data_IF_525617827090
#
_entry.id   IF_525617827090
#
_cell.length_a   1.000
_cell.length_b   1.000
_cell.length_c   1.000
_cell.angle_alpha   90.00
_cell.angle_beta   90.00
_cell.angle_gamma   90.00
#
_symmetry.space_group_name_H-M   'P 1'
#
loop_
_entity.id
_entity.type
_entity.pdbx_description
1 polymer ?
#
# COMPACT_ATOMS: atom_id res chain seq x y z
N UNK A 1 -52.33 11.87 -88.42
CA UNK A 1 -52.61 11.41 -87.39
C UNK A 1 -53.35 12.98 -86.60
N UNK A 2 -54.52 13.52 -86.60
CA UNK A 2 -55.42 14.25 -85.92
C UNK A 2 -55.04 14.12 -84.42
N UNK A 3 -54.41 15.80 -84.06
CA UNK A 3 -54.10 15.78 -82.47
C UNK A 3 -55.65 15.05 -81.72
N UNK A 4 -54.94 14.25 -80.46
CA UNK A 4 -56.41 13.91 -79.74
C UNK A 4 -56.88 15.11 -78.57
N UNK A 5 -57.46 15.31 -78.51
CA UNK A 5 -58.12 16.80 -77.74
C UNK A 5 -58.50 16.00 -76.30
N UNK A 6 -57.50 16.82 -75.22
CA UNK A 6 -57.62 16.56 -74.17
C UNK A 6 -58.73 17.24 -73.14
N UNK A 7 -59.89 17.31 -74.08
CA UNK A 7 -61.49 17.74 -73.47
C UNK A 7 -61.82 16.98 -71.62
N UNK A 8 -60.76 16.33 -71.16
CA UNK A 8 -61.43 15.64 -69.44
C UNK A 8 -60.99 15.96 -68.88
N UNK A 9 -59.88 16.48 -68.34
CA UNK A 9 -59.18 17.27 -67.44
C UNK A 9 -59.90 17.88 -66.35
N UNK A 10 -61.71 18.53 -66.73
CA UNK A 10 -62.49 19.07 -65.77
C UNK A 10 -63.74 18.43 -65.58
N UNK A 11 -63.78 17.99 -65.79
CA UNK A 11 -65.13 17.26 -65.52
C UNK A 11 -65.47 16.56 -64.37
N UNK A 12 -65.26 16.61 -63.43
CA UNK A 12 -65.81 15.49 -61.98
C UNK A 12 -67.03 15.02 -62.46
N UNK A 13 -66.83 13.23 -62.11
CA UNK A 13 -67.88 12.78 -62.51
C UNK A 13 -69.42 13.13 -61.22
N UNK A 14 -70.89 12.91 -61.75
CA UNK A 14 -71.44 13.46 -61.30
C UNK A 14 -71.42 12.13 -59.77
N UNK A 15 -71.08 11.32 -59.73
CA UNK A 15 -70.89 10.05 -58.15
C UNK A 15 -69.82 10.87 -57.28
N UNK A 16 -68.91 11.17 -58.14
CA UNK A 16 -68.11 11.80 -57.17
C UNK A 16 -68.11 12.96 -56.65
N UNK A 17 -68.80 14.03 -57.14
CA UNK A 17 -69.67 15.31 -56.46
C UNK A 17 -70.29 14.67 -55.08
N UNK A 18 -71.41 14.16 -55.62
CA UNK A 18 -72.28 13.68 -54.88
C UNK A 18 -71.85 13.22 -53.48
N UNK A 19 -70.83 12.01 -53.72
CA UNK A 19 -70.06 11.35 -52.42
C UNK A 19 -69.34 12.74 -51.88
N UNK A 20 -68.48 13.58 -52.06
CA UNK A 20 -68.21 14.55 -51.86
C UNK A 20 -69.12 15.31 -50.78
N UNK A 21 -69.90 15.86 -51.63
CA UNK A 21 -71.23 16.38 -50.82
C UNK A 21 -71.54 15.96 -49.57
N UNK A 22 -72.20 15.14 -49.67
CA UNK A 22 -72.60 13.51 -48.23
C UNK A 22 -71.56 13.67 -47.39
N UNK A 23 -70.17 13.49 -47.52
CA UNK A 23 -69.13 13.79 -46.51
C UNK A 23 -68.79 15.10 -46.20
N UNK A 24 -68.96 16.35 -46.81
CA UNK A 24 -68.82 17.19 -46.21
C UNK A 24 -70.19 17.86 -44.92
N UNK A 25 -71.65 16.87 -45.14
CA UNK A 25 -72.16 17.23 -44.29
C UNK A 25 -72.28 15.55 -43.40
N UNK A 26 -71.65 14.95 -43.50
CA UNK A 26 -71.30 13.65 -42.00
C UNK A 26 -70.72 14.59 -41.07
N UNK A 27 -71.59 13.99 -39.93
CA UNK A 27 -71.30 13.70 -38.48
C UNK A 27 -70.11 13.09 -38.19
N UNK A 28 -69.60 13.49 -37.26
CA UNK A 28 -68.49 12.82 -36.43
C UNK A 28 -68.32 11.77 -36.25
N UNK A 29 -69.48 11.12 -36.23
CA UNK A 29 -69.97 9.38 -35.40
C UNK A 29 -70.35 8.98 -37.01
N UNK A 30 -70.83 9.80 -38.32
CA UNK A 30 -70.84 8.82 -39.43
C UNK A 30 -69.70 8.71 -40.07
N UNK A 31 -68.72 9.83 -40.01
CA UNK A 31 -67.47 9.83 -40.61
C UNK A 31 -66.58 8.49 -39.76
N UNK A 32 -66.62 8.71 -38.51
CA UNK A 32 -65.88 7.48 -37.81
C UNK A 32 -66.06 6.06 -38.13
N UNK A 33 -67.81 6.17 -38.08
CA UNK A 33 -68.07 4.56 -38.76
C UNK A 33 -67.35 4.45 -39.95
N UNK A 34 -67.69 5.20 -40.90
CA UNK A 34 -67.01 5.24 -42.53
C UNK A 34 -65.56 4.99 -42.34
N UNK A 35 -64.66 5.34 -41.51
CA UNK A 35 -63.34 5.70 -41.71
C UNK A 35 -63.06 4.22 -41.15
N UNK A 36 -64.08 3.71 -40.29
CA UNK A 36 -63.41 2.25 -39.42
C UNK A 36 -64.08 1.41 -40.56
N UNK A 37 -65.33 0.75 -40.95
CA UNK A 37 -65.35 0.20 -41.95
C UNK A 37 -64.24 0.74 -43.49
N UNK A 38 -63.79 1.80 -43.60
CA UNK A 38 -62.27 1.67 -44.62
C UNK A 38 -61.16 1.18 -43.83
N UNK A 39 -61.00 1.09 -42.38
CA UNK A 39 -59.19 0.36 -41.75
C UNK A 39 -59.43 -1.26 -41.76
N UNK A 40 -61.57 -1.60 -41.45
CA UNK A 40 -61.60 -2.97 -41.66
C UNK A 40 -61.03 -4.05 -43.25
N UNK A 41 -61.79 -3.06 -44.27
CA UNK A 41 -61.69 -3.18 -45.61
C UNK A 41 -59.89 -3.42 -46.07
N UNK A 42 -59.08 -2.39 -45.48
CA UNK A 42 -57.93 -2.68 -45.70
C UNK A 42 -57.05 -3.20 -44.76
N UNK A 43 -57.27 -4.08 -44.05
CA UNK A 43 -56.88 -4.76 -43.07
C UNK A 43 -57.24 -6.38 -43.44
N UNK A 44 -58.49 -6.73 -43.75
CA UNK A 44 -58.69 -7.68 -44.67
C UNK A 44 -58.10 -8.09 -46.07
N UNK A 45 -57.46 -6.91 -46.92
CA UNK A 45 -56.99 -6.62 -47.69
C UNK A 45 -55.51 -7.22 -47.85
N UNK A 46 -55.09 -6.06 -46.51
CA UNK A 46 -53.51 -6.87 -46.26
C UNK A 46 -53.54 -8.37 -45.94
N UNK A 47 -54.80 -9.12 -45.18
CA UNK A 47 -54.56 -10.05 -44.46
C UNK A 47 -54.21 -11.40 -45.88
N UNK A 48 -54.82 -11.24 -46.73
CA UNK A 48 -54.83 -11.65 -47.67
C UNK A 48 -53.25 -11.65 -48.77
N UNK A 49 -52.57 -10.53 -48.73
CA UNK A 49 -51.35 -10.33 -49.33
C UNK A 49 -50.69 -11.45 -49.45
N UNK A 50 -50.23 -12.27 -50.47
CA UNK A 50 -49.06 -12.53 -50.52
C UNK A 50 -47.58 -11.74 -50.06
N UNK A 51 -46.27 -12.69 -50.48
CA UNK A 51 -45.27 -11.89 -49.81
C UNK A 51 -44.63 -11.16 -50.59
N UNK A 52 -45.16 -11.86 -52.05
CA UNK A 52 -44.68 -11.02 -53.07
C UNK A 52 -45.39 -9.51 -53.05
N UNK A 53 -46.58 -9.27 -53.05
CA UNK A 53 -47.59 -8.11 -53.01
C UNK A 53 -46.86 -7.30 -51.82
N UNK A 54 -46.64 -7.79 -50.55
CA UNK A 54 -46.50 -6.90 -49.69
C UNK A 54 -45.30 -6.38 -49.81
N UNK A 55 -44.35 -7.06 -50.33
CA UNK A 55 -43.15 -6.88 -50.57
C UNK A 55 -43.33 -5.43 -51.76
N UNK A 56 -43.98 -5.69 -52.74
CA UNK A 56 -43.86 -4.90 -53.96
C UNK A 56 -44.40 -3.60 -53.31
N UNK A 57 -45.53 -3.45 -52.55
CA UNK A 57 -46.57 -2.73 -51.58
C UNK A 57 -44.91 -1.56 -50.90
N UNK A 58 -44.16 -2.60 -49.62
CA UNK A 58 -43.63 -2.00 -49.07
C UNK A 58 -42.28 -1.15 -50.14
N UNK A 59 -42.10 -1.48 -50.99
CA UNK A 59 -40.89 -1.22 -52.35
C UNK A 59 -41.45 0.41 -52.60
N UNK A 60 -42.95 0.58 -53.07
CA UNK A 60 -43.66 1.69 -53.67
C UNK A 60 -43.33 2.61 -52.45
N UNK A 61 -43.86 2.44 -51.01
CA UNK A 61 -44.07 2.93 -49.82
C UNK A 61 -42.32 3.26 -50.02
N UNK A 62 -41.59 2.64 -50.10
CA UNK A 62 -40.29 3.34 -49.63
C UNK A 62 -39.76 4.11 -50.42
N UNK A 63 -40.09 4.25 -52.01
CA UNK A 63 -39.64 5.12 -53.25
C UNK A 63 -40.46 6.41 -53.01
N UNK A 64 -41.65 6.15 -52.80
CA UNK A 64 -42.77 7.18 -52.22
C UNK A 64 -42.17 8.01 -51.40
N UNK A 65 -41.32 7.57 -50.14
CA UNK A 65 -40.88 8.08 -48.91
C UNK A 65 -39.65 8.52 -49.30
N UNK A 66 -38.85 8.27 -50.22
CA UNK A 66 -37.73 8.58 -50.82
C UNK A 66 -37.69 9.85 -51.69
N UNK A 67 -39.02 9.88 -52.35
CA UNK A 67 -39.08 10.77 -53.52
C UNK A 67 -39.69 11.98 -52.54
N UNK A 68 -40.51 12.00 -51.53
CA UNK A 68 -40.79 12.87 -50.72
C UNK A 68 -39.75 13.76 -49.87
N UNK A 69 -38.84 12.79 -49.62
CA UNK A 69 -37.45 13.10 -48.42
C UNK A 69 -36.88 13.97 -49.37
N UNK A 70 -36.32 13.88 -50.95
CA UNK A 70 -35.58 14.41 -51.58
C UNK A 70 -36.33 15.90 -52.24
N UNK A 71 -37.67 15.75 -52.13
CA UNK A 71 -38.25 17.25 -52.28
C UNK A 71 -38.47 17.97 -51.20
N UNK A 72 -37.71 17.30 -49.95
CA UNK A 72 -38.09 18.07 -48.75
C UNK A 72 -37.13 19.70 -48.50
N UNK A 73 -37.60 20.85 -48.12
CA UNK A 73 -37.36 21.97 -48.27
C UNK A 73 -36.35 21.53 -46.75
N UNK A 74 -35.50 22.76 -46.68
CA UNK A 74 -34.48 22.94 -45.09
C UNK A 74 -35.53 22.85 -44.25
N UNK A 75 -36.25 23.86 -43.88
CA UNK A 75 -37.26 23.79 -43.24
C UNK A 75 -37.75 22.87 -42.44
N UNK A 76 -38.81 21.84 -43.40
CA UNK A 76 -39.22 20.79 -43.42
C UNK A 76 -38.55 19.88 -42.80
N UNK A 77 -37.31 19.71 -42.95
CA UNK A 77 -36.33 18.78 -43.00
C UNK A 77 -36.23 18.71 -41.31
N UNK A 78 -35.55 20.15 -40.71
CA UNK A 78 -35.34 20.29 -39.70
C UNK A 78 -36.98 19.87 -38.67
N UNK A 79 -37.87 20.81 -39.20
CA UNK A 79 -39.23 20.33 -38.85
C UNK A 79 -39.42 18.55 -38.14
N UNK A 80 -39.01 17.85 -39.45
CA UNK A 80 -38.66 16.62 -39.36
C UNK A 80 -38.18 15.96 -38.19
N UNK A 81 -36.86 16.35 -38.66
CA UNK A 81 -35.83 15.83 -37.49
C UNK A 81 -36.04 16.07 -35.87
N UNK A 82 -36.34 17.79 -35.89
CA UNK A 82 -37.04 17.82 -34.52
C UNK A 82 -37.78 16.77 -33.85
N UNK A 83 -39.33 16.45 -34.72
CA UNK A 83 -39.90 16.09 -33.89
C UNK A 83 -39.77 14.66 -33.99
N UNK A 84 -38.94 13.81 -34.67
CA UNK A 84 -38.24 12.77 -34.63
C UNK A 84 -37.42 12.90 -33.21
N UNK A 85 -37.09 13.37 -33.06
CA UNK A 85 -35.98 13.82 -31.93
C UNK A 85 -37.24 13.40 -30.58
N UNK A 86 -38.03 14.48 -30.71
CA UNK A 86 -39.03 14.71 -29.39
C UNK A 86 -39.77 13.36 -29.09
N UNK A 87 -40.08 12.67 -30.41
CA UNK A 87 -40.64 11.10 -30.16
C UNK A 87 -39.69 10.28 -29.59
N UNK A 88 -38.65 10.09 -30.39
CA UNK A 88 -37.40 9.04 -29.31
C UNK A 88 -37.38 9.60 -27.83
N UNK A 89 -37.13 10.94 -28.06
CA UNK A 89 -36.90 10.93 -26.11
C UNK A 89 -38.44 10.82 -25.67
N UNK A 90 -39.45 11.02 -25.78
CA UNK A 90 -40.70 10.70 -25.31
C UNK A 90 -41.09 9.05 -25.14
N UNK A 91 -40.51 8.19 -26.10
CA UNK A 91 -39.81 6.70 -25.73
C UNK A 91 -39.39 6.35 -25.44
N UNK A 92 -38.16 7.41 -24.96
CA UNK A 92 -37.04 6.44 -23.70
C UNK A 92 -37.35 7.36 -22.63
N UNK A 93 -38.31 8.09 -22.53
CA UNK A 93 -38.61 9.22 -21.06
C UNK A 93 -39.58 7.65 -20.71
N UNK A 94 -40.71 6.94 -21.19
CA UNK A 94 -41.43 5.88 -20.53
C UNK A 94 -40.94 4.84 -21.15
N UNK A 95 -39.43 4.29 -21.10
CA UNK A 95 -38.83 2.93 -21.74
C UNK A 95 -38.38 2.05 -20.14
N UNK A 96 -39.00 0.59 -20.16
CA UNK A 96 -38.78 0.06 -18.91
C UNK A 96 -37.11 -0.02 -18.42
N UNK A 97 -36.97 -0.79 -17.66
CA UNK A 97 -35.49 -1.05 -17.05
C UNK A 97 -34.76 -1.57 -18.20
N UNK A 98 -35.85 -2.73 -18.61
CA UNK A 98 -35.03 -4.17 -19.64
C UNK A 98 -34.85 -4.02 -21.18
N UNK A 99 -35.64 -2.70 -20.99
CA UNK A 99 -35.70 -2.50 -22.46
C UNK A 99 -34.70 -1.17 -22.65
N UNK A 100 -34.26 -0.22 -21.78
CA UNK A 100 -33.27 0.19 -21.40
C UNK A 100 -31.72 -0.12 -21.33
N UNK A 101 -32.01 -1.50 -20.67
CA UNK A 101 -30.79 -2.81 -20.46
C UNK A 101 -30.24 -2.84 -21.77
N UNK A 102 -30.98 -3.77 -22.60
CA UNK A 102 -30.74 -4.26 -24.00
C UNK A 102 -30.42 -2.80 -24.82
N UNK A 103 -31.18 -2.02 -24.55
CA UNK A 103 -30.53 -0.70 -25.61
C UNK A 103 -29.64 -0.30 -25.38
N UNK A 104 -28.83 -0.11 -24.08
CA UNK A 104 -27.70 0.54 -23.47
C UNK A 104 -26.47 -0.79 -23.83
N UNK A 105 -27.01 -2.12 -23.83
CA UNK A 105 -26.11 -3.30 -23.83
C UNK A 105 -25.67 -3.39 -25.38
N UNK A 106 -26.51 -2.59 -26.45
CA UNK A 106 -26.44 -3.15 -27.74
C UNK A 106 -25.90 -1.86 -28.44
N UNK A 107 -25.68 -1.06 -27.64
CA UNK A 107 -24.64 -0.08 -27.66
C UNK A 107 -23.19 -0.28 -27.20
N UNK A 108 -23.17 -0.68 -26.12
CA UNK A 108 -21.51 -1.06 -25.99
C UNK A 108 -21.03 -2.15 -26.95
N UNK A 109 -22.18 -3.11 -27.31
CA UNK A 109 -21.79 -3.95 -28.17
C UNK A 109 -20.79 -3.46 -29.51
N UNK A 110 -21.91 -2.15 -29.96
CA UNK A 110 -21.58 -2.01 -31.43
C UNK A 110 -20.40 -0.92 -30.91
N UNK A 111 -20.48 -0.13 -30.00
CA UNK A 111 -19.16 0.68 -29.59
C UNK A 111 -17.75 -0.38 -29.59
N UNK A 112 -17.93 -1.77 -28.93
CA UNK A 112 -16.99 -2.41 -28.70
C UNK A 112 -16.39 -3.03 -30.33
N UNK A 113 -17.67 -3.44 -31.15
CA UNK A 113 -17.28 -3.69 -32.41
C UNK A 113 -16.35 -3.10 -33.02
N UNK A 114 -16.53 -1.50 -32.87
CA UNK A 114 -16.17 -0.50 -33.94
C UNK A 114 -14.58 0.00 -33.04
N UNK A 115 -14.51 -1.05 -31.64
CA UNK A 115 -13.06 -0.70 -30.98
C UNK A 115 -12.41 -1.98 -31.85
N UNK A 116 -13.04 -2.80 -31.88
CA UNK A 116 -12.16 -3.84 -32.21
C UNK A 116 -11.87 -3.67 -33.50
N UNK A 117 -12.52 -2.95 -34.80
CA UNK A 117 -12.16 -2.84 -35.87
C UNK A 117 -11.05 -1.17 -36.61
N UNK A 118 -10.76 -1.28 -35.05
CA UNK A 118 -9.84 0.19 -35.56
C UNK A 118 -8.60 -0.15 -35.67
N UNK A 119 -8.56 0.70 -36.65
CA UNK A 119 -6.78 1.13 -37.01
C UNK A 119 -6.02 1.58 -36.05
N UNK A 120 -4.64 1.25 -36.05
CA UNK A 120 -3.98 1.81 -35.33
C UNK A 120 -3.89 3.28 -34.84
N UNK A 121 -4.16 4.24 -35.95
CA UNK A 121 -4.35 5.54 -36.39
C UNK A 121 -5.35 6.14 -35.48
N UNK A 122 -6.51 5.40 -35.76
CA UNK A 122 -7.81 5.78 -34.88
C UNK A 122 -7.93 5.46 -33.71
N UNK A 123 -7.03 4.71 -33.06
CA UNK A 123 -7.11 4.29 -32.10
C UNK A 123 -6.01 5.12 -30.95
N UNK A 124 -4.54 5.71 -31.79
CA UNK A 124 -3.94 6.78 -30.85
C UNK A 124 -5.06 7.88 -31.16
N UNK A 125 -5.90 8.44 -31.58
CA UNK A 125 -6.06 9.50 -31.98
C UNK A 125 -7.26 9.43 -30.84
N UNK A 126 -8.07 8.06 -30.95
CA UNK A 126 -8.73 8.02 -29.49
C UNK A 126 -8.56 8.55 -28.49
N UNK A 127 -7.39 7.46 -28.04
CA UNK A 127 -6.46 7.48 -26.71
C UNK A 127 -6.07 9.06 -26.56
N UNK A 128 -5.81 9.96 -27.97
CA UNK A 128 -5.31 11.11 -27.35
C UNK A 128 -6.17 11.85 -26.97
N UNK A 129 -6.85 12.58 -27.45
CA UNK A 129 -8.91 12.57 -27.56
C UNK A 129 -8.97 12.60 -25.86
N UNK A 130 -9.11 11.03 -25.89
CA UNK A 130 -9.04 10.87 -23.69
C UNK A 130 -8.17 11.78 -23.30
N UNK A 131 -7.08 11.59 -23.00
CA UNK A 131 -6.04 12.42 -22.53
C UNK A 131 -5.81 13.37 -22.21
N UNK A 132 -6.49 14.41 -23.52
CA UNK A 132 -6.64 15.63 -23.68
C UNK A 132 -7.57 16.03 -22.75
N UNK A 133 -8.73 15.24 -22.90
CA UNK A 133 -10.61 15.60 -22.09
C UNK A 133 -10.00 15.47 -20.74
N UNK A 134 -9.26 14.47 -20.17
CA UNK A 134 -9.09 13.88 -19.15
C UNK A 134 -8.26 14.89 -18.57
N UNK A 135 -7.02 15.79 -19.35
CA UNK A 135 -5.77 17.08 -18.75
C UNK A 135 -6.60 18.36 -18.88
N UNK A 136 -8.16 18.46 -19.34
CA UNK A 136 -8.59 19.50 -19.73
C UNK A 136 -9.72 19.48 -18.74
N UNK A 137 -10.26 18.38 -17.83
CA UNK A 137 -11.41 18.12 -16.98
C UNK A 137 -10.15 18.11 -15.39
N UNK A 138 -9.14 18.24 -15.67
CA UNK A 138 -8.03 18.16 -14.48
C UNK A 138 -7.96 19.31 -14.43
N UNK A 139 -7.55 20.22 -15.30
CA UNK A 139 -7.24 21.78 -15.46
C UNK A 139 -8.53 22.71 -14.72
N UNK A 140 -9.59 22.53 -15.09
CA UNK A 140 -10.65 22.79 -14.68
C UNK A 140 -11.03 22.47 -12.99
N UNK A 141 -10.53 21.48 -12.59
CA UNK A 141 -10.63 21.06 -11.25
C UNK A 141 -10.60 22.03 -10.34
N UNK A 142 -11.68 21.96 -9.31
CA UNK A 142 -11.68 22.78 -8.00
C UNK A 142 -10.44 22.15 -7.39
N UNK A 143 -9.88 23.51 -5.90
CA UNK A 143 -8.87 22.22 -4.69
C UNK A 143 -9.87 21.75 -4.45
N UNK A 144 -11.55 21.68 -4.29
CA UNK A 144 -12.15 20.73 -3.01
C UNK A 144 -12.37 19.29 -4.09
N UNK A 145 -12.60 19.70 -5.60
CA UNK A 145 -12.87 18.31 -6.22
C UNK A 145 -11.39 17.59 -6.40
N UNK A 146 -10.53 18.61 -6.19
CA UNK A 146 -9.48 17.81 -6.33
C UNK A 146 -8.66 16.73 -4.69
N UNK A 147 -8.81 17.43 -3.72
CA UNK A 147 -8.97 16.85 -2.96
C UNK A 147 -9.71 15.80 -2.50
N UNK A 148 -11.16 15.81 -3.11
CA UNK A 148 -12.32 14.56 -3.12
C UNK A 148 -11.16 13.15 -4.16
N UNK A 149 -10.74 13.99 -5.40
CA UNK A 149 -10.23 12.20 -6.01
C UNK A 149 -8.96 12.42 -5.45
N UNK A 150 -8.14 13.23 -4.71
CA UNK A 150 -6.59 12.37 -4.22
C UNK A 150 -6.91 11.71 -2.88
N UNK A 151 -8.04 12.00 -2.41
CA UNK A 151 -8.37 11.35 -1.10
C UNK A 151 -9.44 9.79 -1.80
N UNK A 152 -9.62 9.75 -2.71
CA UNK A 152 -10.39 8.24 -3.68
C UNK A 152 -9.33 7.95 -4.17
N UNK A 153 -7.90 8.45 -4.68
CA UNK A 153 -7.03 7.75 -5.00
C UNK A 153 -6.22 7.49 -3.64
N UNK A 154 -6.11 8.12 -3.13
CA UNK A 154 -5.39 6.96 -1.61
C UNK A 154 -5.99 6.33 -1.28
N UNK A 155 -7.48 6.08 -1.18
CA UNK A 155 -8.41 4.99 -0.52
C UNK A 155 -8.12 3.91 -1.67
N UNK A 156 -8.13 3.91 -3.03
CA UNK A 156 -7.94 3.03 -3.44
C UNK A 156 -6.85 2.31 -3.44
N UNK A 157 -5.42 3.37 -3.48
CA UNK A 157 -4.41 2.65 -3.57
C UNK A 157 -4.04 2.03 -1.69
N UNK A 158 -4.37 2.58 -0.96
CA UNK A 158 -4.57 1.67 0.69
C UNK A 158 -5.52 0.38 0.82
N UNK A 159 -6.62 0.37 -0.11
CA UNK A 159 -7.27 -0.85 -0.39
C UNK A 159 -6.80 -2.02 -0.84
N UNK A 160 -5.92 -1.64 -2.49
CA UNK A 160 -4.96 -2.52 -3.20
C UNK A 160 -3.75 -2.92 -2.44
N UNK A 161 -3.60 -2.45 -1.80
CA UNK A 161 -2.51 -2.56 -0.59
C UNK A 161 -2.55 -3.66 0.58
N UNK A 162 -3.77 -3.36 1.10
CA UNK A 162 -4.47 -4.45 2.32
C UNK A 162 -4.74 -5.27 1.59
N UNK A 163 -4.94 -5.88 0.22
CA UNK A 163 -5.09 -6.71 -0.70
C UNK A 163 -4.44 -7.55 -1.06
N UNK A 164 -2.84 -6.97 -0.78
CA UNK A 164 -2.26 -7.89 -1.65
C UNK A 164 -1.50 -8.84 -0.74
N UNK A 165 -1.26 -10.27 -1.71
CA UNK A 165 -0.60 -11.26 -1.45
C UNK A 165 1.09 -11.32 -0.78
N UNK A 166 1.70 -12.04 0.39
CA UNK A 166 3.14 -11.58 0.47
C UNK A 166 4.28 -11.52 -0.70
N UNK A 167 3.62 -12.36 -1.74
CA UNK A 167 4.82 -12.13 -3.40
C UNK A 167 4.22 -11.10 -3.49
N UNK A 168 2.99 -10.50 -3.45
CA UNK A 168 3.19 -9.10 -4.41
C UNK A 168 3.07 -8.17 -3.28
N UNK A 169 3.25 -8.04 -2.01
CA UNK A 169 4.16 -7.22 -1.17
C UNK A 169 5.55 -7.00 -1.44
N UNK A 170 6.11 -8.26 -1.49
CA UNK A 170 7.31 -8.57 -1.47
C UNK A 170 7.97 -7.78 -2.42
N UNK A 171 7.22 -8.43 -4.02
CA UNK A 171 7.50 -7.93 -5.43
C UNK A 171 7.36 -6.09 -5.55
N UNK A 172 7.20 -5.87 -4.79
CA UNK A 172 6.37 -4.14 -4.32
C UNK A 172 7.29 -3.45 -4.12
N UNK A 173 7.86 -4.01 -2.47
CA UNK A 173 8.84 -3.78 -2.01
C UNK A 173 10.45 -3.52 -2.96
N UNK A 174 10.84 -4.75 -3.46
CA UNK A 174 11.57 -4.89 -4.11
C UNK A 174 11.67 -4.11 -5.78
N UNK A 175 10.69 -3.33 -6.01
CA UNK A 175 10.47 -2.23 -6.73
C UNK A 175 10.95 -0.96 -6.31
N UNK A 176 10.40 -0.60 -4.81
CA UNK A 176 10.60 0.48 -4.17
C UNK A 176 12.04 0.17 -4.15
N UNK A 177 13.07 -0.64 -3.41
CA UNK A 177 14.45 -0.75 -3.55
C UNK A 177 15.16 -0.37 -4.61
N UNK A 178 14.80 -0.96 -5.87
CA UNK A 178 15.41 -0.97 -7.10
C UNK A 178 15.59 0.63 -7.89
N UNK A 179 14.07 1.26 -7.47
CA UNK A 179 14.06 2.19 -7.65
C UNK A 179 14.58 3.38 -6.81
N UNK A 180 14.67 3.00 -5.34
CA UNK A 180 15.44 3.92 -4.71
C UNK A 180 17.39 3.64 -4.97
N UNK A 181 17.80 2.06 -5.50
CA UNK A 181 18.79 2.09 -5.43
C UNK A 181 19.55 3.01 -6.62
N UNK A 182 18.69 3.04 -8.04
CA UNK A 182 18.54 3.93 -9.10
C UNK A 182 18.78 5.08 -8.99
N UNK A 183 17.49 5.73 -8.26
CA UNK A 183 17.99 7.31 -7.50
C UNK A 183 19.16 7.67 -6.62
N UNK A 184 19.72 6.82 -5.61
CA UNK A 184 21.15 7.24 -5.11
C UNK A 184 21.88 6.64 -5.91
N UNK A 185 22.41 5.70 -7.14
CA UNK A 185 23.17 5.95 -8.10
C UNK A 185 23.69 6.74 -9.06
N UNK A 186 22.44 7.73 -9.30
CA UNK A 186 22.25 8.69 -10.10
C UNK A 186 22.65 10.06 -9.27
N UNK A 187 22.61 9.99 -8.02
CA UNK A 187 23.14 11.31 -6.74
C UNK A 187 24.27 11.81 -7.01
N UNK A 188 24.21 12.80 -7.22
CA UNK A 188 25.59 13.69 -7.27
C UNK A 188 26.27 13.67 -6.15
N UNK A 189 27.28 14.44 -5.83
CA UNK A 189 27.91 14.42 -4.60
C UNK A 189 27.24 15.32 -3.73
N UNK A 190 27.15 16.53 -3.80
CA UNK A 190 26.24 17.34 -3.59
C UNK A 190 24.80 16.72 -2.97
N UNK A 191 24.30 16.43 -3.90
CA UNK A 191 23.01 15.87 -3.28
C UNK A 191 23.00 14.77 -2.35
N UNK A 192 24.11 13.77 -2.19
CA UNK A 192 24.52 13.20 -1.49
C UNK A 192 24.60 13.37 0.14
N UNK A 193 25.65 14.58 -0.24
CA UNK A 193 25.75 15.53 0.78
C UNK A 193 24.71 15.82 1.67
N UNK A 194 23.46 16.38 1.11
CA UNK A 194 22.67 17.24 1.64
C UNK A 194 21.66 16.24 2.20
N UNK A 195 21.54 14.56 1.73
CA UNK A 195 20.75 13.82 1.87
C UNK A 195 21.53 13.59 3.40
N UNK A 196 22.57 13.15 3.12
CA UNK A 196 23.53 12.57 5.14
C UNK A 196 23.62 13.86 5.75
N UNK A 197 23.45 15.05 5.37
CA UNK A 197 23.40 15.92 6.38
C UNK A 197 21.49 15.85 6.92
N UNK A 198 21.27 16.02 6.11
CA UNK A 198 19.41 16.21 6.38
C UNK A 198 18.73 15.12 7.40
N UNK A 199 19.76 13.35 7.07
CA UNK A 199 19.60 12.60 8.06
C UNK A 199 20.33 12.61 9.18
N UNK A 200 21.63 13.25 9.35
CA UNK A 200 21.97 13.31 10.52
C UNK A 200 21.40 14.23 11.56
N UNK A 201 20.89 15.33 11.05
CA UNK A 201 20.01 16.64 11.38
C UNK A 201 18.44 15.91 12.07
N UNK A 202 17.84 14.69 11.20
CA UNK A 202 16.96 13.96 11.85
C UNK A 202 17.57 13.14 12.96
N UNK A 203 18.31 12.29 13.15
CA UNK A 203 18.88 11.70 13.96
C UNK A 203 18.99 12.31 15.38
N UNK A 204 19.83 13.97 14.96
CA UNK A 204 20.00 14.77 16.02
C UNK A 204 18.90 14.97 16.69
N UNK A 205 17.60 15.57 16.24
CA UNK A 205 16.62 15.92 16.55
C UNK A 205 15.84 14.57 17.35
N UNK A 206 15.80 13.53 17.00
CA UNK A 206 15.44 12.73 17.10
C UNK A 206 15.77 11.89 18.87
N UNK A 207 17.13 12.21 18.78
CA UNK A 207 18.07 12.05 20.11
C UNK A 207 17.89 13.13 21.19
N UNK A 208 17.75 14.70 20.77
CA UNK A 208 16.97 15.48 21.60
C UNK A 208 16.26 15.45 22.25
N UNK A 209 15.04 14.99 21.88
CA UNK A 209 13.61 14.45 22.40
C UNK A 209 13.32 13.20 23.13
N UNK A 210 14.59 12.45 22.82
CA UNK A 210 14.97 11.15 23.57
C UNK A 210 14.46 10.94 24.74
N UNK A 211 13.41 10.20 25.42
CA UNK A 211 13.48 10.27 27.38
C UNK A 211 14.55 9.34 27.73
N UNK A 212 14.80 9.66 29.08
CA UNK A 212 15.65 8.83 29.95
C UNK A 212 15.80 7.35 29.71
N UNK A 213 14.34 6.68 29.45
CA UNK A 213 14.43 5.31 29.11
C UNK A 213 14.28 5.36 28.13
N UNK A 214 14.06 5.75 26.85
CA UNK A 214 14.48 5.55 25.32
C UNK A 214 16.03 5.11 25.19
N UNK A 215 17.08 6.29 25.79
CA UNK A 215 18.28 6.33 25.72
C UNK A 215 18.83 5.50 26.64
N UNK A 216 18.33 4.78 27.45
CA UNK A 216 19.28 3.59 28.12
C UNK A 216 18.49 2.11 27.37
N UNK A 217 17.38 2.26 26.86
CA UNK A 217 17.35 1.45 25.89
C UNK A 217 18.03 0.75 24.59
N UNK A 218 18.64 2.26 23.93
CA UNK A 218 19.39 2.82 22.69
C UNK A 218 20.85 2.09 23.53
N UNK A 219 21.13 2.64 24.37
CA UNK A 219 22.31 2.10 24.95
C UNK A 219 22.81 0.80 24.68
N UNK A 220 21.70 0.51 25.45
CA UNK A 220 22.00 -1.27 26.05
C UNK A 220 21.77 -1.75 24.53
N UNK A 221 20.67 -2.04 24.01
CA UNK A 221 20.92 -2.17 22.70
C UNK A 221 22.05 -2.22 21.45
N UNK A 222 22.76 -0.74 22.02
CA UNK A 222 24.19 -0.52 21.35
C UNK A 222 25.03 -1.33 22.03
N UNK A 223 25.22 -1.88 23.25
CA UNK A 223 26.07 -2.74 23.95
C UNK A 223 25.51 -4.30 23.26
N UNK A 224 24.85 -4.57 23.07
CA UNK A 224 24.58 -6.24 22.70
C UNK A 224 24.86 -6.38 21.36
N UNK A 225 24.44 -5.46 20.55
CA UNK A 225 24.89 -5.19 18.88
C UNK A 225 26.61 -5.33 18.65
N UNK A 226 27.06 -4.76 19.85
CA UNK A 226 28.42 -4.41 20.14
C UNK A 226 29.68 -6.01 20.42
N UNK A 227 28.61 -6.69 21.74
CA UNK A 227 28.93 -7.70 21.98
C UNK A 227 28.73 -8.79 21.10
N UNK A 228 27.64 -8.91 20.55
CA UNK A 228 27.40 -9.90 19.47
C UNK A 228 28.26 -9.66 18.07
N UNK A 229 28.50 -8.55 17.40
CA UNK A 229 29.86 -8.20 17.03
C UNK A 229 31.33 -8.57 17.31
N UNK A 230 31.39 -8.63 18.19
CA UNK A 230 32.43 -8.76 18.60
C UNK A 230 32.63 -10.39 19.04
N UNK A 231 31.67 -11.38 19.19
CA UNK A 231 31.76 -12.98 18.72
C UNK A 231 31.09 -13.51 17.72
N UNK A 232 30.78 -12.49 16.80
CA UNK A 232 30.99 -13.00 15.53
C UNK A 232 32.04 -12.68 14.76
N UNK A 233 32.84 -12.21 15.18
CA UNK A 233 34.22 -11.43 14.74
C UNK A 233 35.46 -12.47 14.73
N UNK A 234 35.87 -12.39 13.04
CA UNK A 234 36.91 -13.56 12.47
C UNK A 234 38.57 -12.99 13.86
N UNK A 235 39.39 -13.86 13.73
CA UNK A 235 40.69 -13.52 14.34
C UNK A 235 41.09 -12.65 13.50
N UNK A 236 41.52 -12.38 12.58
CA UNK A 236 41.98 -11.16 11.46
C UNK A 236 41.27 -10.08 11.97
N UNK A 237 39.86 -10.17 11.85
CA UNK A 237 39.03 -8.89 12.49
C UNK A 237 39.41 -8.39 14.07
N UNK A 238 39.68 -9.13 14.59
CA UNK A 238 40.00 -9.09 15.91
C UNK A 238 41.46 -8.55 16.37
N UNK A 239 42.05 -8.90 15.52
CA UNK A 239 43.11 -8.32 15.90
C UNK A 239 44.04 -7.11 15.28
N UNK A 240 42.97 -6.94 13.82
CA UNK A 240 42.80 -5.35 13.52
C UNK A 240 42.36 -4.36 14.09
N UNK A 241 41.23 -4.72 14.71
CA UNK A 241 40.63 -4.34 16.17
C UNK A 241 40.82 -3.88 17.23
N UNK A 242 42.60 -4.58 17.68
CA UNK A 242 43.22 -4.70 18.84
C UNK A 242 44.01 -3.85 18.62
N UNK A 243 44.54 -3.71 17.22
CA UNK A 243 46.09 -3.18 16.67
C UNK A 243 45.06 -1.64 16.79
N UNK A 244 44.20 -0.96 16.12
CA UNK A 244 43.42 0.27 15.78
C UNK A 244 43.25 0.87 17.50
N UNK A 245 42.96 -0.34 18.79
CA UNK A 245 42.71 0.62 19.74
C UNK A 245 44.53 0.69 20.38
N UNK A 246 45.06 -0.27 19.85
CA UNK A 246 46.56 -0.10 20.40
C UNK A 246 47.18 1.61 20.08
N UNK A 247 47.01 1.63 18.82
CA UNK A 247 47.38 2.83 18.04
C UNK A 247 46.93 3.92 18.44
N UNK A 248 45.50 3.97 18.52
CA UNK A 248 44.59 5.32 19.00
C UNK A 248 44.92 5.53 20.90
N UNK A 249 45.40 4.59 20.78
CA UNK A 249 45.41 4.74 22.86
C UNK A 249 46.99 4.91 23.19
N UNK A 250 48.14 5.02 22.20
CA UNK A 250 49.32 5.26 22.09
C UNK A 250 49.10 6.91 21.67
N UNK A 251 48.50 7.11 20.12
CA UNK A 251 48.18 8.40 20.04
C UNK A 251 47.88 9.63 21.29
N UNK A 252 46.97 9.23 21.72
CA UNK A 252 46.05 9.80 23.21
C UNK A 252 47.45 10.01 24.04
N UNK A 253 47.97 8.85 24.58
CA UNK A 253 49.49 9.02 24.87
C UNK A 253 50.27 10.39 24.75
N UNK A 254 50.88 10.34 23.26
CA UNK A 254 51.16 10.89 22.55
C UNK A 254 51.03 12.96 22.58
N UNK A 255 49.40 12.64 22.61
CA UNK A 255 48.60 14.21 22.53
C UNK A 255 48.82 14.45 24.30
N UNK A 256 48.66 13.60 24.90
CA UNK A 256 48.43 13.88 26.42
C UNK A 256 49.45 14.95 27.11
N UNK A 257 48.50 16.47 27.49
CA UNK A 257 49.23 17.60 28.24
C UNK A 257 50.09 17.33 29.45
N UNK A 258 50.27 18.15 30.36
CA UNK A 258 51.67 17.60 31.20
C UNK A 258 50.25 17.53 32.61
N UNK A 259 49.38 18.25 32.18
CA UNK A 259 47.89 18.66 32.99
C UNK A 259 47.21 16.91 33.51
N UNK A 260 47.05 16.28 32.21
CA UNK A 260 46.16 15.36 31.96
C UNK A 260 47.07 14.32 32.18
N UNK A 261 48.30 14.30 32.50
CA UNK A 261 49.03 13.07 32.65
C UNK A 261 49.87 13.26 33.88
N UNK A 262 49.47 14.20 34.90
CA UNK A 262 49.29 13.87 36.22
C UNK A 262 48.02 13.50 36.78
N UNK A 263 47.00 14.21 36.34
CA UNK A 263 45.44 13.27 36.54
C UNK A 263 45.62 11.84 36.40
N UNK A 264 46.09 11.49 35.49
CA UNK A 264 46.62 10.32 34.75
C UNK A 264 46.88 9.05 36.25
N UNK A 265 48.20 9.63 35.88
CA UNK A 265 49.23 9.36 37.28
C UNK A 265 48.71 9.01 38.79
N UNK A 266 48.03 10.21 38.99
CA UNK A 266 47.40 10.43 40.17
C UNK A 266 46.16 9.21 40.14
N UNK A 267 44.99 9.05 39.49
CA UNK A 267 44.34 7.80 39.11
C UNK A 267 44.85 6.39 38.94
N UNK A 268 45.68 6.64 38.31
CA UNK A 268 46.45 5.31 38.38
C UNK A 268 46.88 5.12 40.08
N UNK A 269 47.48 5.64 40.62
CA UNK A 269 48.09 5.35 42.28
C UNK A 269 47.04 5.31 42.71
N UNK A 270 45.68 6.07 42.84
CA UNK A 270 44.21 5.83 43.44
C UNK A 270 44.24 4.39 42.81
N UNK A 271 43.54 3.71 42.01
CA UNK A 271 43.35 2.47 41.26
C UNK A 271 44.28 1.60 42.01
N UNK A 272 45.64 1.51 42.03
CA UNK A 272 46.64 0.44 42.88
C UNK A 272 46.35 0.88 44.09
N UNK A 273 45.94 2.28 44.93
CA UNK A 273 45.85 1.97 46.12
C UNK A 273 45.04 1.10 46.90
N UNK A 274 43.68 1.52 46.09
CA UNK A 274 42.27 0.78 46.14
C UNK A 274 42.48 -0.72 45.60
N UNK A 275 43.11 -0.85 44.60
CA UNK A 275 43.68 -2.57 44.37
C UNK A 275 44.30 -3.28 45.55
N UNK A 276 45.07 -2.33 46.38
CA UNK A 276 46.14 -3.20 47.32
C UNK A 276 45.45 -2.95 48.41
N UNK A 277 44.18 -1.96 48.33
CA UNK A 277 43.48 -2.05 49.88
C UNK A 277 42.72 -3.43 49.61
N UNK A 278 41.96 -3.51 48.92
CA UNK A 278 40.96 -4.73 48.34
C UNK A 278 41.83 -5.76 48.76
N UNK A 279 42.95 -5.87 48.11
CA UNK A 279 43.89 -7.12 48.38
C UNK A 279 44.59 -7.35 49.33
N UNK A 280 45.17 -6.30 50.16
CA UNK A 280 45.41 -5.97 51.62
C UNK A 280 43.90 -6.49 52.45
N UNK A 281 42.99 -6.32 52.18
CA UNK A 281 41.54 -6.45 52.94
C UNK A 281 41.27 -8.11 52.76
N UNK A 282 42.37 -8.74 52.13
CA UNK A 282 42.50 -10.30 52.65
C UNK A 282 42.99 -10.49 53.83
N UNK A 283 41.64 -10.47 54.89
CA UNK A 283 41.42 -10.20 56.69
C UNK A 283 42.11 -11.04 57.26
N UNK A 284 43.29 -12.07 56.70
CA UNK A 284 43.95 -12.72 57.25
C UNK A 284 45.81 -12.05 57.64
N UNK A 285 45.98 -11.01 56.81
CA UNK A 285 47.55 -10.78 55.86
C UNK A 285 47.74 -9.93 57.59
N UNK A 286 49.30 -10.67 57.90
CA UNK A 286 49.47 -10.55 59.61
C UNK A 286 49.20 -10.72 60.67
N UNK A 287 47.87 -11.16 60.74
CA UNK A 287 47.20 -12.05 61.75
C UNK A 287 48.20 -13.28 62.09
N UNK A 288 48.75 -13.68 61.97
CA UNK A 288 49.77 -14.35 61.84
C UNK A 288 50.63 -14.13 63.15
N UNK A 289 51.14 -13.10 63.51
CA UNK A 289 51.97 -12.52 64.16
C UNK A 289 51.41 -11.82 65.43
N UNK A 290 49.91 -12.24 65.21
CA UNK A 290 49.06 -11.39 66.23
C UNK A 290 47.76 -11.94 66.66
N UNK A 291 48.01 -13.44 67.29
CA UNK A 291 46.85 -14.15 67.79
C UNK A 291 45.96 -13.69 68.40
N UNK A 292 44.74 -13.54 68.24
CA UNK A 292 43.79 -12.53 68.99
C UNK A 292 42.81 -13.96 69.47
N UNK A 293 43.17 -14.31 70.59
CA UNK A 293 41.66 -15.86 71.25
C UNK A 293 40.75 -15.66 70.89
N UNK A 294 40.04 -14.17 70.44
CA UNK A 294 38.44 -14.61 70.54
C UNK A 294 38.09 -14.04 68.83
N UNK A 295 38.79 -14.50 68.06
CA UNK A 295 38.77 -14.67 66.83
C UNK A 295 38.49 -16.20 65.71
N UNK A 296 37.59 -16.32 65.61
CA UNK A 296 37.16 -17.44 65.00
C UNK A 296 38.16 -17.89 63.48
N UNK A 297 39.24 -17.73 63.33
CA UNK A 297 40.14 -17.99 62.15
C UNK A 297 39.51 -19.35 61.95
N UNK A 298 38.78 -20.51 62.36
CA UNK A 298 38.48 -21.60 61.54
C UNK A 298 37.32 -21.23 60.69
N UNK A 299 36.12 -20.23 60.51
CA UNK A 299 35.17 -19.71 60.32
C UNK A 299 35.33 -18.93 59.08
N UNK A 300 36.91 -18.23 59.44
CA UNK A 300 37.21 -17.46 58.26
C UNK A 300 37.50 -17.74 57.13
N UNK A 301 36.76 -17.19 55.61
CA UNK A 301 36.16 -17.21 54.04
C UNK A 301 37.30 -18.09 53.11
N UNK A 302 38.52 -17.63 53.85
CA UNK A 302 39.92 -18.33 53.15
C UNK A 302 40.55 -19.43 53.96
N UNK A 303 40.13 -19.43 55.00
CA UNK A 303 40.95 -20.86 55.88
C UNK A 303 39.98 -21.77 55.84
N UNK A 304 40.06 -23.10 55.02
CA UNK A 304 39.71 -24.49 54.96
C UNK A 304 40.01 -25.60 55.97
N UNK A 305 40.39 -25.03 57.15
CA UNK A 305 40.59 -26.34 58.16
C UNK A 305 39.38 -27.63 57.78
N UNK A 306 39.68 -28.66 56.99
CA UNK A 306 38.57 -29.62 57.22
C UNK A 306 38.22 -30.30 58.22
N UNK A 307 37.35 -31.05 58.43
CA UNK A 307 36.61 -31.05 59.35
C UNK A 307 37.87 -32.92 60.41
N UNK A 308 37.86 -32.42 61.31
CA UNK A 308 38.75 -34.12 61.95
C UNK A 308 38.07 -35.40 62.40
N UNK A 309 37.70 -35.72 60.93
CA UNK A 309 36.46 -37.05 61.45
C UNK A 309 37.10 -37.93 60.71
N UNK A 310 38.42 -38.28 60.65
CA UNK A 310 39.15 -39.20 60.35
C UNK A 310 39.70 -40.19 61.65
N UNK A 311 39.57 -41.40 61.90
CA UNK A 311 40.02 -42.00 63.43
C UNK A 311 40.87 -42.26 63.17
N UNK A 312 42.32 -42.46 63.34
CA UNK A 312 43.44 -43.38 63.62
C UNK A 312 43.31 -44.73 63.59
N UNK A 313 43.24 -46.07 63.12
CA UNK A 313 43.55 -47.06 63.19
C UNK A 313 44.24 -47.72 64.61
N UNK A 314 45.59 -47.02 64.56
CA UNK A 314 46.47 -47.31 65.61
C UNK A 314 46.26 -46.95 66.91
N UNK A 315 45.55 -45.86 67.09
CA UNK A 315 45.59 -45.09 68.53
C UNK A 315 43.90 -44.34 68.75
N UNK A 316 43.04 -44.81 67.42
CA UNK A 316 41.61 -44.23 67.96
C UNK A 316 41.86 -42.63 67.96
N UNK A 317 42.75 -41.84 67.75
CA UNK A 317 42.56 -40.88 67.79
C UNK A 317 42.31 -40.24 66.28
N UNK A 318 41.65 -38.42 66.57
CA UNK A 318 40.72 -38.13 65.74
C UNK A 318 42.11 -37.49 64.92
N UNK A 319 42.02 -37.54 63.39
CA UNK A 319 42.60 -36.53 62.44
C UNK A 319 42.43 -36.01 61.29
N UNK A 320 42.78 -34.91 61.05
CA UNK A 320 42.06 -34.02 59.74
C UNK A 320 41.99 -34.78 58.45
N UNK A 321 41.58 -35.13 57.56
CA UNK A 321 41.74 -35.54 56.19
C UNK A 321 43.28 -34.86 55.54
N UNK A 322 43.93 -35.76 55.42
CA UNK A 322 45.19 -35.36 54.26
C UNK A 322 46.86 -35.51 55.00
N UNK A 323 46.62 -35.42 56.40
CA UNK A 323 47.76 -35.72 57.34
C UNK A 323 48.09 -36.85 57.61
N UNK A 324 49.27 -37.62 57.42
CA UNK A 324 49.70 -38.91 57.63
C UNK A 324 50.39 -38.66 59.14
N UNK A 325 51.01 -37.72 59.75
CA UNK A 325 52.06 -37.63 60.82
C UNK A 325 51.40 -37.08 62.19
N UNK A 326 50.58 -36.61 62.50
CA UNK A 326 49.98 -35.94 63.95
C UNK A 326 48.69 -36.74 64.60
N UNK A 327 48.74 -37.12 65.20
CA UNK A 327 47.57 -37.95 66.28
C UNK A 327 47.96 -37.16 67.72
N UNK A 328 46.93 -36.88 68.34
CA UNK A 328 46.69 -35.80 69.15
C UNK A 328 45.29 -36.87 70.22
N UNK A 329 45.81 -36.62 71.43
CA UNK A 329 45.10 -37.49 72.42
C UNK A 329 44.36 -36.76 73.24
N UNK A 330 42.87 -36.59 73.42
CA UNK A 330 42.34 -35.73 74.35
C UNK A 330 42.38 -35.98 75.72
N UNK A 331 42.86 -35.07 76.95
CA UNK A 331 43.11 -35.03 78.40
C UNK A 331 41.55 -34.90 78.61
N UNK A 332 41.13 -35.64 79.64
CA UNK A 332 39.85 -35.60 80.21
C UNK A 332 39.86 -34.80 81.43
N UNK A 333 38.88 -33.60 81.40
CA UNK A 333 38.76 -32.50 82.09
C UNK A 333 37.71 -33.84 83.24
N UNK A 334 38.44 -34.13 84.73
CA UNK A 334 37.87 -34.55 85.88
C UNK A 334 36.98 -33.03 86.67
N UNK A 335 35.75 -33.60 86.99
CA UNK A 335 35.09 -32.79 87.80
C UNK A 335 35.10 -33.08 88.86
N UNK A 336 35.55 -32.23 90.07
CA UNK A 336 35.41 -32.13 91.11
C UNK A 336 34.17 -31.44 92.08
N UNK A 337 33.17 -31.50 92.77
CA UNK A 337 31.82 -31.02 93.46
C UNK A 337 32.71 -31.25 95.03
N UNK A 338 32.49 -30.65 95.52
CA UNK A 338 32.58 -30.65 97.26
C UNK A 338 34.17 -30.98 97.69
#
# INVERSE_FOLDING_TARGET
>A
MPPKNRDSLGRVDPKTKKMRESRATETPEEREARLETNRQRNEESRAVETSRQREARLEQNRQRVVDLRAAESSEQREERLQQNRLRVANLRAVETSEKRETRTGMNRLRTAESRVSETFEQREVRTEENRVRTAEARVAETSEQREVRNDENRRRTAESRAAETPEQHAARLEVARLRSSVLRARETTEQGEIRTEQNRLRTAEAKAVETPEQRQARAEQNRLRTAESRVAETSEQRETRLEAARLRNAELRAAETPQLLESRRESDRRRHAQSRQTSNRADLRLNAFKYDPHYDYGAHPRVSIGRMDVICDHCHAKRYRGNHLECVVPMGRSNYLI
#
